data_IF_749712958445
#
_entry.id   IF_749712958445
#
_cell.length_a   1.000
_cell.length_b   1.000
_cell.length_c   1.000
_cell.angle_alpha   90.00
_cell.angle_beta   90.00
_cell.angle_gamma   90.00
#
_symmetry.space_group_name_H-M   'P 1'
#
loop_
_entity.id
_entity.type
_entity.pdbx_description
1 polymer ?
#
# COMPACT_ATOMS: atom_id res chain seq x y z
N UNK A 1 16.16 23.89 -5.17
CA UNK A 1 14.94 22.99 -5.09
C UNK A 1 14.67 23.08 -3.65
N UNK A 2 13.85 24.25 -3.59
CA UNK A 2 13.50 24.09 -1.68
C UNK A 2 12.98 23.14 -1.07
N UNK A 3 13.81 22.41 0.08
CA UNK A 3 13.24 21.46 0.98
C UNK A 3 12.04 21.91 1.47
N UNK A 4 11.43 21.21 1.44
CA UNK A 4 9.90 21.07 1.88
C UNK A 4 10.48 21.27 3.06
N UNK A 5 9.35 21.64 4.27
CA UNK A 5 10.17 21.68 6.00
C UNK A 5 9.70 20.38 6.32
N UNK A 6 10.71 19.66 6.91
CA UNK A 6 10.40 17.98 7.87
C UNK A 6 8.70 17.97 8.44
N UNK A 7 7.84 17.37 7.87
CA UNK A 7 6.63 17.29 8.49
C UNK A 7 7.08 16.95 10.21
N UNK A 8 6.99 17.31 11.34
CA UNK A 8 7.20 17.01 12.46
C UNK A 8 5.77 16.29 13.38
N UNK A 9 4.47 16.32 12.77
CA UNK A 9 3.65 16.07 13.58
C UNK A 9 2.72 15.23 12.68
N UNK A 10 2.19 14.43 12.78
CA UNK A 10 0.46 14.13 12.14
C UNK A 10 -1.02 15.71 11.97
N UNK A 11 -0.60 15.74 13.13
CA UNK A 11 -1.66 17.01 12.85
C UNK A 11 -1.33 17.98 11.88
N UNK A 12 0.20 18.15 11.35
CA UNK A 12 0.08 18.86 10.03
C UNK A 12 -0.14 18.45 8.52
N UNK A 13 -1.02 17.08 8.50
CA UNK A 13 -0.89 15.91 7.37
C UNK A 13 -1.92 16.67 6.67
N UNK A 14 -3.27 17.65 7.42
CA UNK A 14 -4.12 17.83 6.50
C UNK A 14 -5.39 17.05 6.61
N UNK A 15 -4.89 15.73 7.55
CA UNK A 15 -5.91 14.69 7.65
C UNK A 15 -7.37 15.07 8.42
N UNK A 16 -8.48 14.62 7.64
CA UNK A 16 -9.52 14.02 8.42
C UNK A 16 -9.93 13.90 9.79
N UNK A 17 -10.59 14.76 10.64
CA UNK A 17 -10.95 14.84 11.79
C UNK A 17 -10.96 13.50 12.58
N UNK A 18 -12.17 12.12 11.78
CA UNK A 18 -12.17 10.60 12.29
C UNK A 18 -11.05 10.20 11.85
N UNK A 19 -9.63 10.64 10.93
CA UNK A 19 -7.96 9.43 10.61
C UNK A 19 -7.55 10.49 11.90
N UNK A 20 -7.26 11.33 12.28
CA UNK A 20 -6.59 12.18 13.32
C UNK A 20 -6.85 11.50 14.56
N UNK A 21 -8.26 11.42 14.58
CA UNK A 21 -8.45 11.31 16.40
C UNK A 21 -8.44 8.85 16.37
N UNK A 22 -8.14 8.52 14.80
CA UNK A 22 -7.65 7.18 15.50
C UNK A 22 -6.42 7.32 15.45
N UNK A 23 -5.42 8.73 14.77
CA UNK A 23 -4.26 8.01 14.98
C UNK A 23 -3.67 8.47 16.95
N UNK A 24 -4.57 9.18 17.05
CA UNK A 24 -4.48 9.90 18.35
C UNK A 24 -4.79 8.30 19.31
N UNK A 25 -5.92 7.58 18.98
CA UNK A 25 -6.01 6.25 19.37
C UNK A 25 -4.90 5.58 19.12
N UNK A 26 -4.43 5.08 18.85
CA UNK A 26 -3.16 4.29 18.06
C UNK A 26 -1.86 5.31 18.50
N UNK A 27 -1.60 6.16 19.24
CA UNK A 27 -0.67 6.48 19.98
C UNK A 27 0.42 7.77 18.70
N UNK A 28 -0.03 7.65 17.52
CA UNK A 28 1.14 8.00 16.75
C UNK A 28 1.18 9.41 17.01
N UNK A 29 2.08 9.95 16.92
CA UNK A 29 2.28 11.41 17.21
C UNK A 29 3.14 12.03 16.50
N UNK A 30 4.32 11.26 15.66
CA UNK A 30 5.25 12.11 15.33
C UNK A 30 5.18 11.11 13.66
N UNK A 31 4.63 10.92 12.03
CA UNK A 31 5.39 10.42 11.33
C UNK A 31 6.93 10.24 11.11
N UNK A 32 6.78 8.81 10.29
CA UNK A 32 8.28 8.57 9.98
C UNK A 32 8.96 9.05 8.45
N UNK A 33 10.20 8.75 8.61
CA UNK A 33 10.30 9.55 7.60
C UNK A 33 9.86 9.59 6.19
N UNK A 34 8.94 8.03 5.65
CA UNK A 34 8.55 7.78 4.35
C UNK A 34 7.30 8.32 4.82
N UNK A 35 6.04 8.68 5.66
CA UNK A 35 5.53 8.71 5.84
C UNK A 35 5.08 10.40 5.54
N UNK A 36 6.13 11.18 6.43
CA UNK A 36 6.19 12.85 6.21
C UNK A 36 6.42 13.09 4.79
N UNK A 37 6.91 12.30 4.07
CA UNK A 37 7.52 12.60 2.68
C UNK A 37 6.58 12.45 1.56
N UNK A 38 5.43 10.89 1.49
CA UNK A 38 4.50 10.31 0.55
C UNK A 38 3.24 10.82 1.02
N UNK A 39 2.69 11.20 2.15
CA UNK A 39 1.04 11.39 2.72
C UNK A 39 0.82 12.90 2.03
N UNK A 40 1.68 13.58 1.51
CA UNK A 40 1.27 14.97 1.10
C UNK A 40 0.80 14.70 -0.14
N UNK A 41 2.29 13.80 -0.90
CA UNK A 41 2.17 13.90 -2.04
C UNK A 41 0.71 13.02 -2.52
N UNK A 42 0.42 11.75 -1.72
CA UNK A 42 -0.69 11.18 -2.11
C UNK A 42 -2.32 11.62 -1.57
N UNK A 43 -2.00 12.63 -0.86
CA UNK A 43 -3.02 13.36 -0.43
C UNK A 43 -3.59 14.52 -1.65
N UNK A 44 -2.25 15.26 -2.18
CA UNK A 44 -2.92 15.65 -3.20
C UNK A 44 -2.90 14.73 -5.00
N UNK A 45 -3.75 13.82 -4.57
CA UNK A 45 -3.67 13.08 -5.86
C UNK A 45 -2.84 12.27 -6.79
N UNK A 46 -1.19 12.82 -5.96
CA UNK A 46 0.07 12.72 -6.51
C UNK A 46 0.51 11.32 -7.12
N UNK A 47 1.06 10.06 -8.16
CA UNK A 47 2.01 9.54 -7.76
C UNK A 47 3.02 8.86 -6.91
N UNK A 48 3.13 8.36 -6.36
CA UNK A 48 4.16 8.13 -5.30
C UNK A 48 5.03 6.72 -5.85
N UNK A 49 6.31 7.22 -5.67
CA UNK A 49 7.55 5.72 -6.32
C UNK A 49 7.93 5.70 -4.89
N UNK A 50 7.98 5.09 -4.02
CA UNK A 50 8.82 4.77 -2.57
C UNK A 50 9.36 3.88 -2.63
N UNK A 51 10.50 4.02 -2.36
CA UNK A 51 11.05 3.06 -1.50
C UNK A 51 12.04 3.29 -0.12
N UNK A 52 11.65 1.98 1.19
CA UNK A 52 11.74 2.05 1.97
C UNK A 52 11.53 0.61 2.53
N UNK A 53 12.76 0.01 3.54
CA UNK A 53 12.57 -0.91 4.04
C UNK A 53 11.11 -1.80 4.97
N UNK A 54 11.11 -2.37 5.19
CA UNK A 54 9.79 -3.07 5.88
C UNK A 54 9.78 -2.64 7.55
N UNK A 55 9.00 -2.70 8.30
CA UNK A 55 8.85 -1.73 9.25
C UNK A 55 9.06 -0.18 9.47
N UNK A 56 9.06 0.52 8.40
CA UNK A 56 9.15 2.07 8.34
C UNK A 56 8.06 2.45 8.39
N UNK A 57 6.74 1.75 8.20
CA UNK A 57 5.54 2.63 8.33
C UNK A 57 4.82 2.53 7.08
N UNK A 58 5.42 2.15 6.00
CA UNK A 58 4.55 2.65 4.65
C UNK A 58 3.00 2.14 4.85
N UNK A 59 3.17 1.15 5.18
CA UNK A 59 1.13 0.81 5.30
C UNK A 59 0.28 1.94 6.10
N UNK A 60 1.12 2.84 6.92
CA UNK A 60 0.33 4.27 7.57
C UNK A 60 0.70 5.37 6.06
N UNK A 61 1.62 5.42 5.44
CA UNK A 61 1.86 6.23 4.75
C UNK A 61 1.02 6.52 3.43
N UNK A 62 0.45 5.27 2.99
CA UNK A 62 -0.28 5.01 1.81
C UNK A 62 -1.96 5.06 2.32
N UNK A 63 -1.94 3.85 3.52
CA UNK A 63 -3.53 4.36 3.97
C UNK A 63 -4.49 5.06 4.32
N UNK A 64 -3.80 6.36 5.28
CA UNK A 64 -4.12 7.13 5.75
C UNK A 64 -4.33 8.06 4.26
N UNK A 65 -3.79 8.52 3.94
CA UNK A 65 -4.04 9.47 2.59
C UNK A 65 -5.26 8.62 1.28
N UNK A 66 -5.61 7.47 1.28
CA UNK A 66 -6.32 6.73 0.84
C UNK A 66 -7.93 6.87 1.08
N UNK A 67 -7.88 6.60 2.58
CA UNK A 67 -8.86 6.74 3.47
C UNK A 67 -9.48 8.28 3.75
N UNK A 68 -8.14 9.23 3.89
CA UNK A 68 -8.98 10.65 3.29
C UNK A 68 -9.70 11.21 2.09
N UNK A 69 -9.37 10.38 1.03
CA UNK A 69 -10.00 10.69 -0.37
C UNK A 69 -11.29 9.83 -0.69
N UNK A 70 -11.09 8.72 0.19
CA UNK A 70 -12.32 8.01 -0.24
C UNK A 70 -13.75 8.46 -0.09
N UNK A 71 -14.19 8.27 -0.87
CA UNK A 71 -16.04 8.41 -1.45
C UNK A 71 -17.35 7.44 -0.96
N UNK A 72 -17.35 7.60 0.75
CA UNK A 72 -18.39 7.13 1.54
C UNK A 72 -19.31 6.50 1.04
N UNK A 73 -19.98 6.91 -0.22
CA UNK A 73 -21.48 6.35 -0.78
C UNK A 73 -20.99 5.11 -1.73
N UNK A 74 -19.78 5.01 -2.58
CA UNK A 74 -19.55 4.16 -3.07
C UNK A 74 -19.58 2.75 -2.67
N UNK A 75 -20.43 1.63 -3.43
CA UNK A 75 -20.13 0.17 -3.00
C UNK A 75 -19.13 -0.53 -3.81
N UNK A 76 -18.80 -0.09 -5.18
CA UNK A 76 -17.61 -0.65 -5.64
C UNK A 76 -16.39 -0.33 -5.21
N UNK A 77 -15.06 -1.12 -4.99
CA UNK A 77 -13.96 -0.32 -4.70
C UNK A 77 -13.13 0.95 -5.24
N UNK A 78 -12.97 1.43 -4.30
CA UNK A 78 -12.19 2.47 -5.02
C UNK A 78 -11.01 2.60 -4.92
N UNK A 79 -10.51 1.41 -4.22
CA UNK A 79 -8.69 1.28 -3.71
C UNK A 79 -8.38 0.04 -3.88
N UNK A 80 -7.75 -0.73 -4.53
CA UNK A 80 -6.78 -2.00 -4.93
C UNK A 80 -5.57 -1.59 -4.07
N UNK A 81 -5.05 -2.51 -3.01
CA UNK A 81 -3.43 -2.51 -2.86
C UNK A 81 -3.32 -4.50 -3.27
N UNK A 82 -2.26 -4.46 -3.70
CA UNK A 82 -1.37 -5.28 -4.21
C UNK A 82 -0.51 -6.11 -2.99
N UNK A 83 -0.78 -6.82 -2.34
CA UNK A 83 0.44 -7.57 -1.78
C UNK A 83 1.04 -8.73 -2.06
N UNK A 84 1.96 -8.88 -1.97
CA UNK A 84 3.09 -10.24 -2.00
C UNK A 84 2.46 -11.93 -1.75
N UNK A 85 2.04 -11.46 -0.41
CA UNK A 85 1.70 -12.67 0.50
C UNK A 85 -0.19 -12.82 1.30
N UNK A 86 -0.49 -13.60 1.25
CA UNK A 86 -1.73 -13.24 2.34
C UNK A 86 -1.56 -12.98 3.55
N UNK A 87 -0.84 -13.00 4.39
CA UNK A 87 -0.41 -12.44 5.60
C UNK A 87 -0.25 -11.38 5.55
N UNK A 88 0.47 -10.83 4.70
CA UNK A 88 -0.05 -9.25 4.51
C UNK A 88 -1.06 -8.35 4.10
N UNK A 89 -1.59 -9.48 3.21
CA UNK A 89 -2.90 -9.02 2.53
C UNK A 89 -4.06 -8.28 3.50
N UNK A 90 -4.06 -9.51 4.77
CA UNK A 90 -4.37 -9.61 6.23
C UNK A 90 -4.32 -8.37 7.16
N UNK A 91 -2.71 -7.99 7.39
CA UNK A 91 -1.98 -6.89 8.07
C UNK A 91 -2.50 -5.61 7.71
N UNK A 92 -2.55 -5.99 6.47
CA UNK A 92 -2.85 -4.50 5.88
C UNK A 92 -4.15 -4.04 5.51
N UNK A 93 -4.95 -5.10 5.73
CA UNK A 93 -6.60 -5.25 5.67
C UNK A 93 -6.84 -4.41 7.23
N UNK A 94 -6.42 -5.23 8.18
CA UNK A 94 -6.28 -4.77 9.80
C UNK A 94 -5.94 -3.33 10.41
N UNK A 95 -4.80 -3.02 9.49
CA UNK A 95 -4.43 -1.28 9.51
C UNK A 95 -5.17 -0.57 8.98
N UNK A 96 -5.71 -0.94 7.83
CA UNK A 96 -6.96 0.37 7.13
C UNK A 96 -8.23 0.28 7.68
N UNK A 97 -8.70 -0.78 8.69
CA UNK A 97 -9.72 -1.05 9.73
C UNK A 97 -9.47 -0.43 10.75
N UNK A 98 -8.16 0.13 11.32
CA UNK A 98 -7.83 0.28 12.94
C UNK A 98 -7.86 1.73 12.58
N UNK A 99 -7.22 2.14 11.47
CA UNK A 99 -7.45 3.89 10.91
C UNK A 99 -8.50 4.34 10.39
N UNK A 100 -9.69 3.34 9.94
CA UNK A 100 -10.68 3.96 9.80
C UNK A 100 -12.15 3.72 10.74
N UNK A 101 -11.42 3.18 11.91
CA UNK A 101 -12.48 3.09 12.82
C UNK A 101 -13.22 4.12 13.19
N UNK A 102 -13.30 5.09 12.43
CA UNK A 102 -14.29 6.50 13.01
C UNK A 102 -14.85 7.16 11.65
N UNK A 103 -14.47 6.60 10.60
CA UNK A 103 -15.52 6.52 9.35
C UNK A 103 -16.16 5.84 9.38
N UNK A 104 -17.79 6.20 8.84
CA UNK A 104 -19.15 5.63 8.92
C UNK A 104 -18.82 4.44 7.63
N UNK A 105 -19.57 3.39 7.84
CA UNK A 105 -19.77 2.15 6.30
C UNK A 105 -18.76 1.66 5.59
N UNK A 106 -17.73 2.35 6.05
CA UNK A 106 -16.04 1.50 5.32
C UNK A 106 -15.94 0.11 5.74
N UNK A 107 -16.32 -0.43 4.35
CA UNK A 107 -15.65 -1.51 4.64
C UNK A 107 -14.25 -2.22 3.98
N UNK A 108 -13.35 -3.15 4.08
CA UNK A 108 -12.08 -3.62 3.37
C UNK A 108 -12.17 -4.54 3.53
N UNK A 109 -11.78 -5.46 2.38
CA UNK A 109 -11.91 -6.90 2.03
C UNK A 109 -10.26 -7.35 1.49
N UNK A 110 -10.16 -8.65 2.51
CA UNK A 110 -8.73 -9.18 2.59
C UNK A 110 -9.06 -10.51 1.43
N UNK A 111 -8.06 -10.41 -0.25
CA UNK A 111 -8.84 -11.23 -0.74
C UNK A 111 -7.18 -12.46 -1.33
N UNK A 112 -7.46 -13.59 -0.95
CA UNK A 112 -5.92 -14.16 -1.22
C UNK A 112 -6.27 -15.92 -1.47
N UNK A 113 -5.34 -16.35 -2.18
CA UNK A 113 -5.83 -17.59 -2.67
C UNK A 113 -5.48 -18.77 -1.42
N UNK A 114 -6.58 -19.89 -1.26
CA UNK A 114 -6.33 -20.76 -0.36
C UNK A 114 -7.27 -20.34 0.70
N UNK A 115 -8.34 -19.71 0.63
CA UNK A 115 -9.32 -18.83 1.49
C UNK A 115 -10.30 -19.25 0.87
N UNK A 116 -12.19 -19.04 1.13
CA UNK A 116 -13.13 -19.33 0.94
C UNK A 116 -13.34 -18.62 -0.37
N UNK A 117 -13.17 -19.30 -1.11
CA UNK A 117 -13.69 -17.76 -2.53
C UNK A 117 -15.40 -17.54 -2.24
N UNK A 118 -16.29 -18.63 -1.97
CA UNK A 118 -17.77 -17.89 -1.72
C UNK A 118 -18.40 -16.76 -0.62
N UNK A 119 -17.10 -16.79 0.48
CA UNK A 119 -16.89 -16.36 1.31
C UNK A 119 -16.49 -14.49 1.22
N UNK A 120 -15.27 -14.34 0.68
CA UNK A 120 -14.98 -13.50 -0.37
C UNK A 120 -15.89 -12.41 -1.57
N UNK A 121 -16.86 -13.74 -2.18
CA UNK A 121 -17.74 -13.32 -3.59
C UNK A 121 -19.10 -12.82 -2.55
N UNK A 122 -19.52 -12.94 -1.28
CA UNK A 122 -20.59 -12.75 -0.32
C UNK A 122 -20.14 -11.28 -0.04
N UNK A 123 -18.80 -11.13 0.51
CA UNK A 123 -18.81 -9.84 0.92
C UNK A 123 -18.09 -8.48 -0.54
N UNK A 124 -17.58 -9.07 -1.17
CA UNK A 124 -17.62 -8.01 -2.67
C UNK A 124 -19.19 -7.84 -3.29
N UNK A 125 -20.08 -8.01 -2.92
CA UNK A 125 -21.65 -8.26 -3.56
C UNK A 125 -22.00 -6.89 -2.16
N UNK A 126 -21.75 -7.19 -0.78
CA UNK A 126 -22.57 -6.20 0.25
C UNK A 126 -22.13 -5.09 -0.51
N UNK A 127 -20.76 -4.66 -0.88
CA UNK A 127 -20.00 -3.52 -1.40
C UNK A 127 -18.73 -3.56 -0.29
N UNK A 128 -17.63 -3.49 -1.18
CA UNK A 128 -16.45 -2.71 -0.14
C UNK A 128 -16.19 -1.58 -1.02
N UNK A 129 -15.27 -1.06 -0.27
CA UNK A 129 -14.30 0.56 -1.26
C UNK A 129 -13.15 0.12 -1.30
N UNK A 130 -12.50 -0.60 -0.16
CA UNK A 130 -10.81 -0.95 -0.53
C UNK A 130 -10.98 -2.56 -0.20
N UNK A 131 -10.04 -3.14 -1.42
CA UNK A 131 -9.77 -4.41 -1.35
C UNK A 131 -8.48 -4.32 -1.42
N UNK A 132 -7.70 -5.64 -0.62
CA UNK A 132 -6.34 -5.89 -0.21
C UNK A 132 -6.00 -7.12 -0.71
N UNK A 133 -5.20 -7.49 -1.79
CA UNK A 133 -4.87 -8.98 -2.48
C UNK A 133 -4.21 -9.20 -2.58
N UNK A 134 -3.91 -10.75 -2.66
CA UNK A 134 -2.21 -11.28 -3.96
C UNK A 134 -2.74 -11.60 -5.42
N UNK A 135 -1.99 -10.95 -6.03
CA UNK A 135 -2.14 -10.73 -7.90
C UNK A 135 -2.90 -11.80 -8.28
N UNK A 136 -2.59 -13.15 -7.84
CA UNK A 136 -3.22 -14.36 -8.58
C UNK A 136 -4.46 -14.21 -8.18
N UNK A 137 -5.49 -13.63 -6.96
CA UNK A 137 -6.36 -14.54 -6.26
C UNK A 137 -7.15 -12.91 -6.73
N UNK A 138 -6.86 -11.61 -6.63
CA UNK A 138 -7.36 -10.51 -7.41
C UNK A 138 -7.77 -10.55 -9.21
N UNK A 139 -6.68 -10.82 -9.57
CA UNK A 139 -6.98 -11.19 -10.93
C UNK A 139 -7.89 -13.11 -11.36
N UNK A 140 -8.16 -14.00 -10.11
CA UNK A 140 -9.34 -14.93 -10.46
C UNK A 140 -10.70 -14.31 -10.60
N UNK A 141 -10.94 -13.52 -9.40
CA UNK A 141 -11.98 -12.62 -9.02
C UNK A 141 -12.27 -11.35 -10.52
N UNK A 142 -11.23 -10.81 -10.61
CA UNK A 142 -11.48 -9.61 -11.92
C UNK A 142 -12.18 -10.44 -13.67
N UNK A 143 -10.95 -12.19 -13.61
CA UNK A 143 -11.33 -12.34 -14.63
C UNK A 143 -13.14 -13.02 -14.45
N UNK A 144 -13.70 -13.32 -13.36
CA UNK A 144 -14.61 -14.13 -13.04
C UNK A 144 -15.92 -12.90 -13.04
N UNK A 145 -15.54 -11.81 -13.41
CA UNK A 145 -16.57 -10.38 -13.11
C UNK A 145 -16.85 -10.41 -11.66
N UNK A 146 -16.50 -11.26 -10.69
CA UNK A 146 -16.67 -10.92 -9.27
C UNK A 146 -15.99 -9.74 -8.60
N UNK A 147 -15.28 -8.88 -8.85
CA UNK A 147 -14.58 -8.00 -8.61
C UNK A 147 -14.77 -6.96 -9.90
N UNK A 148 -14.95 -5.76 -9.60
CA UNK A 148 -15.92 -4.65 -10.69
C UNK A 148 -14.88 -3.46 -10.03
N UNK A 149 -13.56 -3.14 -11.01
CA UNK A 149 -13.16 -1.71 -9.99
C UNK A 149 -12.75 -1.07 -11.18
N UNK A 150 -14.12 -0.77 -11.86
CA UNK A 150 -14.46 -0.08 -12.77
C UNK A 150 -14.34 1.84 -12.14
N UNK A 151 -14.78 1.72 -10.64
CA UNK A 151 -14.46 3.10 -9.84
C UNK A 151 -13.47 2.62 -9.28
N UNK A 152 -12.16 2.16 -9.70
CA UNK A 152 -10.89 2.47 -8.74
C UNK A 152 -10.48 3.62 -9.38
N UNK A 153 -10.06 4.43 -8.08
CA UNK A 153 -8.99 5.67 -8.02
C UNK A 153 -7.67 5.35 -7.65
N UNK A 154 -7.49 4.49 -6.55
CA UNK A 154 -5.84 4.40 -6.54
C UNK A 154 -5.93 2.92 -6.31
N UNK A 155 -4.60 2.21 -6.97
CA UNK A 155 -3.43 1.19 -6.92
C UNK A 155 -2.28 1.29 -6.19
N UNK A 156 -2.46 0.68 -5.45
CA UNK A 156 -1.18 0.42 -4.56
C UNK A 156 0.10 -0.99 -4.70
N UNK A 157 1.21 -0.48 -4.59
CA UNK A 157 1.54 -1.79 -4.83
C UNK A 157 2.64 -1.85 -3.48
N UNK A 158 2.29 -2.74 -2.48
CA UNK A 158 3.21 -3.00 -1.40
C UNK A 158 4.14 -4.00 -1.65
N UNK A 159 5.10 -4.13 -1.38
CA UNK A 159 6.49 -4.85 -1.42
C UNK A 159 6.27 -5.46 -2.95
N UNK A 160 6.68 -4.58 -3.57
CA UNK A 160 6.63 -4.91 -5.39
C UNK A 160 8.12 -5.72 -5.84
N UNK A 161 9.02 -5.58 -5.07
CA UNK A 161 9.97 -6.43 -5.23
C UNK A 161 9.96 -7.75 -4.79
N UNK A 162 9.15 -7.78 -3.55
CA UNK A 162 8.78 -9.32 -3.05
C UNK A 162 8.00 -9.79 -3.85
N UNK A 163 6.76 -9.08 -4.47
CA UNK A 163 6.05 -9.47 -5.69
C UNK A 163 6.68 -10.09 -6.86
N UNK A 164 7.91 -9.49 -7.27
CA UNK A 164 8.56 -10.02 -8.65
C UNK A 164 9.46 -11.53 -8.24
N UNK A 165 9.98 -11.38 -6.55
CA UNK A 165 10.64 -12.31 -6.42
C UNK A 165 9.82 -13.95 -6.32
N UNK A 166 8.44 -13.43 -5.88
CA UNK A 166 7.29 -14.77 -6.25
C UNK A 166 6.66 -14.79 -7.74
N UNK A 167 7.19 -14.35 -8.59
CA UNK A 167 6.84 -14.68 -9.78
C UNK A 167 5.57 -14.00 -9.97
N UNK A 168 4.90 -13.01 -10.00
CA UNK A 168 3.52 -12.24 -9.63
C UNK A 168 3.62 -11.04 -10.54
N UNK A 169 4.72 -10.89 -11.15
CA UNK A 169 4.63 -9.23 -11.65
C UNK A 169 4.24 -9.44 -13.39
N UNK A 170 3.71 -10.36 -14.02
CA UNK A 170 2.96 -10.53 -14.94
C UNK A 170 1.43 -10.55 -14.54
N UNK A 171 1.09 -10.65 -13.35
CA UNK A 171 -0.15 -10.89 -13.03
C UNK A 171 -0.69 -9.08 -12.15
N UNK A 172 0.45 -9.27 -11.98
CA UNK A 172 0.97 -7.14 -11.55
C UNK A 172 0.56 -6.72 -12.80
N UNK A 173 1.36 -6.75 -13.62
CA UNK A 173 1.37 -5.77 -14.66
C UNK A 173 -0.40 -6.07 -15.81
N UNK A 174 -0.64 -7.30 -16.10
CA UNK A 174 -2.31 -7.75 -16.31
C UNK A 174 -3.36 -7.25 -15.33
N UNK A 175 -3.00 -6.81 -14.08
CA UNK A 175 -4.57 -6.15 -13.63
C UNK A 175 -3.93 -4.48 -13.65
N UNK A 176 -2.50 -4.24 -13.83
CA UNK A 176 -2.25 -2.96 -13.79
C UNK A 176 -2.98 -2.39 -15.29
N UNK A 177 -3.16 -3.26 -16.52
CA UNK A 177 -3.66 -2.86 -17.78
C UNK A 177 -4.82 -2.47 -17.78
N UNK A 178 -5.59 -3.63 -16.51
CA UNK A 178 -7.23 -3.85 -16.98
C UNK A 178 -8.17 -2.66 -15.76
N UNK A 179 -7.14 -2.05 -15.44
CA UNK A 179 -7.37 -0.81 -14.53
C UNK A 179 -7.92 0.06 -14.82
N UNK A 180 -8.52 0.96 -14.82
CA UNK A 180 -8.91 2.44 -14.93
C UNK A 180 -7.76 3.26 -15.43
N UNK A 181 -6.77 4.23 -16.52
CA UNK A 181 -5.66 4.67 -17.05
C UNK A 181 -5.84 5.92 -15.88
N UNK A 182 -7.25 6.25 -15.65
CA UNK A 182 -7.11 7.65 -14.90
C UNK A 182 -7.28 7.56 -13.60
N UNK A 183 -5.98 6.91 -12.92
CA UNK A 183 -6.19 6.46 -11.53
C UNK A 183 -4.56 7.15 -11.14
N UNK A 184 -4.78 7.13 -9.55
CA UNK A 184 -3.69 7.12 -9.04
C UNK A 184 -2.96 5.96 -8.61
N UNK A 185 -1.43 5.80 -8.79
CA UNK A 185 -0.83 4.98 -8.64
C UNK A 185 0.58 4.92 -7.67
N UNK A 186 0.45 3.83 -6.36
CA UNK A 186 1.28 4.31 -5.25
C UNK A 186 2.40 2.75 -5.36
N UNK A 187 4.03 3.06 -5.28
CA UNK A 187 4.26 1.69 -5.54
C UNK A 187 5.16 2.12 -4.73
N UNK A 188 5.38 1.00 -3.31
CA UNK A 188 6.57 0.80 -2.57
C UNK A 188 6.81 -0.48 -2.43
N UNK A 189 8.46 -0.74 -2.46
CA UNK A 189 9.11 -1.06 -2.51
C UNK A 189 10.65 -0.90 -1.32
N UNK A 190 11.30 -2.11 -1.24
CA UNK A 190 12.38 -2.27 -0.13
C UNK A 190 13.68 -2.11 -1.39
N UNK A 191 13.80 -2.52 -2.90
CA UNK A 191 14.91 -2.68 -3.81
C UNK A 191 14.25 -2.04 -5.43
N UNK A 192 15.16 -1.82 -6.35
CA UNK A 192 14.54 -1.04 -6.98
C UNK A 192 15.64 -1.54 -8.04
N UNK A 193 14.95 -2.94 -8.61
CA UNK A 193 15.60 -3.73 -9.64
C UNK A 193 14.85 -3.16 -10.98
N UNK A 194 15.65 -3.33 -11.97
CA UNK A 194 15.45 -2.72 -13.30
C UNK A 194 13.80 -3.36 -13.70
N UNK A 195 13.28 -4.36 -13.62
CA UNK A 195 11.70 -4.33 -13.95
C UNK A 195 10.86 -3.88 -12.92
N UNK A 196 11.07 -3.60 -11.86
CA UNK A 196 10.01 -2.58 -10.80
C UNK A 196 10.24 -1.06 -11.66
N UNK A 197 11.49 -0.80 -11.79
CA UNK A 197 11.99 0.36 -12.28
C UNK A 197 10.89 0.66 -13.76
N UNK A 198 10.99 -0.39 -14.25
CA UNK A 198 10.31 -0.33 -15.62
C UNK A 198 8.45 -0.16 -15.44
N UNK A 199 7.83 -1.18 -14.31
CA UNK A 199 7.02 -0.47 -14.27
C UNK A 199 6.10 0.54 -13.57
N UNK A 200 7.28 1.18 -13.13
CA UNK A 200 7.04 2.58 -12.39
C UNK A 200 6.84 3.09 -13.56
N UNK A 201 8.28 3.52 -14.59
CA UNK A 201 7.56 3.85 -15.88
C UNK A 201 6.85 3.93 -16.46
N UNK A 202 5.99 2.58 -16.87
CA UNK A 202 4.76 2.55 -17.72
C UNK A 202 3.50 2.66 -16.91
N UNK A 203 3.48 2.53 -15.85
CA UNK A 203 2.29 3.22 -15.45
C UNK A 203 1.88 4.23 -14.45
N UNK A 204 3.25 4.63 -13.77
CA UNK A 204 2.78 6.26 -13.02
C UNK A 204 3.29 7.34 -13.92
N UNK A 205 2.68 8.27 -13.29
CA UNK A 205 2.31 9.78 -14.43
C UNK A 205 3.11 10.60 -13.07
N UNK A 206 4.62 10.95 -13.72
CA UNK A 206 4.95 11.91 -12.81
C UNK A 206 5.43 12.06 -11.26
N UNK A 207 5.90 10.75 -10.97
CA UNK A 207 5.62 10.15 -9.34
C UNK A 207 6.78 11.04 -8.62
N UNK A 208 6.14 11.24 -7.36
CA UNK A 208 7.22 11.74 -6.49
C UNK A 208 7.96 10.64 -5.97
N UNK A 209 9.11 10.56 -6.27
CA UNK A 209 10.27 9.41 -5.58
C UNK A 209 10.69 10.07 -4.11
N UNK A 210 10.46 8.66 -3.79
CA UNK A 210 10.99 8.95 -2.44
C UNK A 210 11.83 7.53 -1.93
N UNK A 211 13.41 7.89 -1.41
CA UNK A 211 14.18 7.10 -1.43
C UNK A 211 14.47 7.24 0.18
N UNK A 212 14.01 6.12 1.13
CA UNK A 212 14.55 6.49 2.66
C UNK A 212 16.04 5.12 2.53
N UNK A 213 16.76 5.88 2.87
CA UNK A 213 18.33 5.52 3.17
C UNK A 213 17.88 4.81 4.52
N UNK A 214 17.83 3.67 5.06
CA UNK A 214 18.61 2.71 6.37
C UNK A 214 19.95 3.48 6.39
N UNK A 215 20.17 4.22 6.90
CA UNK A 215 21.75 4.22 7.80
C UNK A 215 21.91 2.77 8.33
N UNK A 216 22.21 2.06 8.16
CA UNK A 216 23.06 0.56 8.54
C UNK A 216 23.57 1.06 9.41
N UNK A 217 23.06 0.92 11.05
CA UNK A 217 23.11 1.15 12.35
C UNK A 217 24.33 -0.31 12.44
N UNK A 218 25.74 -0.61 12.24
CA UNK A 218 25.84 -1.46 12.33
C UNK A 218 25.64 -1.61 14.04
N UNK A 219 24.92 -2.73 14.47
CA UNK A 219 25.01 -2.90 16.04
C UNK A 219 26.00 -3.01 16.66
N UNK A 220 26.90 -2.09 17.13
CA UNK A 220 27.95 -2.49 17.85
C UNK A 220 27.99 -3.49 18.84
N UNK A 221 26.83 -4.55 19.17
CA UNK A 221 26.56 -5.19 20.04
C UNK A 221 26.35 -6.50 19.30
N UNK A 222 26.55 -6.94 17.99
CA UNK A 222 26.66 -8.18 17.22
C UNK A 222 28.12 -8.19 16.90
N UNK A 223 28.28 -9.21 18.06
CA UNK A 223 29.99 -9.67 17.41
C UNK A 223 29.92 -10.84 16.44
N UNK A 224 30.06 -10.82 14.92
CA UNK A 224 30.20 -11.82 14.26
C UNK A 224 31.96 -12.30 14.10
N UNK A 225 31.73 -13.43 13.95
CA UNK A 225 32.82 -14.90 14.37
C UNK A 225 32.46 -15.43 13.01
N UNK A 226 33.63 -15.08 12.45
CA UNK A 226 33.60 -16.51 11.08
C UNK A 226 34.68 -17.96 11.66
N UNK A 227 34.00 -18.78 11.44
CA UNK A 227 34.91 -19.56 11.75
C UNK A 227 35.47 -20.73 10.31
N UNK A 228 36.56 -21.02 10.11
CA UNK A 228 36.89 -21.01 8.64
C UNK A 228 37.38 -22.51 8.77
N UNK A 229 36.90 -23.64 8.30
CA UNK A 229 36.92 -25.08 8.87
C UNK A 229 37.92 -24.99 7.82
N UNK A 230 39.16 -26.08 7.52
CA UNK A 230 40.31 -26.39 7.18
C UNK A 230 39.33 -27.94 6.68
N UNK A 231 39.35 -27.86 4.85
CA UNK A 231 38.91 -29.39 4.38
C UNK A 231 40.19 -29.98 4.64
#
# INVERSE_FOLDING_TARGET
MSAQPAVTSFAQLELPDPLQKALTDVGYETPSAIQGATIPALLAGRDVLGQAQTGTGKTAAFALPVLANLESASKLPQVLVLTPTRELAIQVAEAFQKYARYLKNFQVLPIYGGADYRGQLRQLQRGVQVVVGTPGRVMDHMRRGSLDLSALRTLVLDEADEMLRMGFIDDVEWILEQTPKQRQVALFSATMPKVIHRIAQQHLQNPVEVAIEVQTVINQSIRQRVWMMAG
#
